data_IF_219851030484
#
_entry.id   IF_219851030484
#
_cell.length_a   1.000
_cell.length_b   1.000
_cell.length_c   1.000
_cell.angle_alpha   90.00
_cell.angle_beta   90.00
_cell.angle_gamma   90.00
#
_symmetry.space_group_name_H-M   'P 1'
#
loop_
_entity.id
_entity.type
_entity.pdbx_description
1 polymer ?
#
# COMPACT_ATOMS: atom_id res chain seq x y z
N UNK A 1 -49.87 19.99 12.80
CA UNK A 1 -48.98 19.23 11.90
C UNK A 1 -47.63 19.21 11.99
N UNK A 2 -47.20 18.33 12.94
CA UNK A 2 -45.81 18.12 13.00
C UNK A 2 -44.70 17.77 12.46
N UNK A 3 -44.58 18.37 11.43
CA UNK A 3 -43.60 17.72 10.40
C UNK A 3 -42.51 16.85 10.85
N UNK A 4 -42.55 15.37 10.62
CA UNK A 4 -41.08 14.54 10.91
C UNK A 4 -39.77 15.13 10.78
N UNK A 5 -39.07 15.55 12.22
CA UNK A 5 -38.17 15.70 11.53
C UNK A 5 -36.71 14.32 11.16
N UNK A 6 -36.90 14.40 9.81
CA UNK A 6 -35.82 13.13 9.61
C UNK A 6 -34.45 13.10 10.52
N UNK A 7 -34.05 12.02 10.88
CA UNK A 7 -32.63 12.21 11.92
C UNK A 7 -31.91 12.65 10.70
N UNK A 8 -30.63 13.70 11.00
CA UNK A 8 -29.49 13.58 9.97
C UNK A 8 -28.88 11.96 9.60
N UNK A 9 -28.77 11.62 8.35
CA UNK A 9 -28.13 10.47 7.80
C UNK A 9 -26.64 10.44 8.74
N UNK A 10 -26.29 9.76 9.16
CA UNK A 10 -25.14 9.97 9.80
C UNK A 10 -24.00 9.55 8.05
N UNK A 11 -23.36 10.27 7.69
CA UNK A 11 -22.71 10.21 6.75
C UNK A 11 -21.86 9.04 7.37
N UNK A 12 -21.59 8.29 6.46
CA UNK A 12 -20.71 6.69 6.43
C UNK A 12 -19.16 7.28 6.62
N UNK A 13 -18.48 7.02 7.63
CA UNK A 13 -16.96 7.56 7.65
C UNK A 13 -15.93 6.64 6.43
N UNK A 14 -15.39 7.39 5.43
CA UNK A 14 -15.16 6.87 4.87
C UNK A 14 -13.46 5.96 5.70
N UNK A 15 -13.41 5.39 4.81
CA UNK A 15 -11.73 4.39 5.03
C UNK A 15 -10.57 5.29 5.67
N UNK A 16 -10.34 6.53 4.48
CA UNK A 16 -9.38 7.05 5.09
C UNK A 16 -9.30 7.96 6.31
N UNK A 17 -10.76 8.65 6.33
CA UNK A 17 -10.94 9.18 7.67
C UNK A 17 -11.06 8.44 9.13
N UNK A 18 -11.60 7.25 8.42
CA UNK A 18 -11.34 6.17 10.14
C UNK A 18 -9.88 5.57 10.41
N UNK A 19 -9.36 5.66 8.90
CA UNK A 19 -7.77 5.33 9.59
C UNK A 19 -6.71 6.17 9.78
N UNK A 20 -7.40 7.55 9.88
CA UNK A 20 -6.50 9.00 10.77
C UNK A 20 -7.11 8.55 12.20
N UNK A 21 -8.58 8.69 12.27
CA UNK A 21 -9.20 8.58 13.85
C UNK A 21 -8.64 7.35 14.44
N UNK A 22 -8.62 6.26 13.76
CA UNK A 22 -7.63 4.55 14.49
C UNK A 22 -6.43 5.03 15.30
N UNK A 23 -5.65 5.87 14.22
CA UNK A 23 -4.46 5.84 14.52
C UNK A 23 -4.14 6.51 15.42
N UNK A 24 -4.85 8.23 15.85
CA UNK A 24 -4.94 8.94 16.92
C UNK A 24 -5.66 8.76 18.10
N UNK A 25 -6.44 8.11 18.21
CA UNK A 25 -7.66 8.10 18.94
C UNK A 25 -8.55 6.83 18.94
N UNK A 26 -8.06 5.71 19.29
CA UNK A 26 -8.74 4.48 18.87
C UNK A 26 -9.45 4.27 19.69
N UNK A 27 -10.02 4.49 21.07
CA UNK A 27 -10.92 4.18 21.99
C UNK A 27 -12.30 5.19 21.48
N UNK A 28 -11.93 6.63 20.89
CA UNK A 28 -13.04 7.22 20.47
C UNK A 28 -13.61 6.98 19.76
N UNK A 29 -13.42 5.81 18.52
CA UNK A 29 -14.03 5.97 17.21
C UNK A 29 -14.63 3.98 17.12
N UNK A 30 -14.73 3.61 18.48
CA UNK A 30 -15.05 2.13 18.16
C UNK A 30 -15.83 1.53 18.15
N UNK A 31 -16.96 2.55 17.67
CA UNK A 31 -18.50 1.91 17.17
C UNK A 31 -18.31 2.65 15.66
N UNK A 32 -17.35 3.28 14.89
CA UNK A 32 -17.33 3.68 13.51
C UNK A 32 -16.57 2.44 13.17
N UNK A 33 -15.26 1.84 14.01
CA UNK A 33 -14.84 0.92 13.98
C UNK A 33 -15.76 -0.98 13.67
N UNK A 34 -16.66 -1.23 14.60
CA UNK A 34 -17.35 -1.97 14.22
C UNK A 34 -18.25 -1.67 13.16
N UNK A 35 -18.78 -0.98 12.83
CA UNK A 35 -19.45 -0.41 11.76
C UNK A 35 -19.05 -0.51 10.56
N UNK A 36 -17.67 0.24 10.47
CA UNK A 36 -16.44 0.03 9.37
C UNK A 36 -16.29 -1.60 8.73
N UNK A 37 -15.93 -2.61 10.16
CA UNK A 37 -15.75 -3.71 9.85
C UNK A 37 -16.79 -4.84 9.59
N UNK A 38 -18.10 -4.45 9.85
CA UNK A 38 -19.18 -5.24 9.58
C UNK A 38 -19.55 -5.01 8.30
N UNK A 39 -19.34 -3.80 7.54
CA UNK A 39 -19.21 -4.01 5.76
C UNK A 39 -18.12 -4.68 5.54
N UNK A 40 -17.16 -3.73 5.75
CA UNK A 40 -15.94 -4.84 5.44
C UNK A 40 -16.37 -6.88 5.40
N UNK A 41 -16.99 -7.04 6.21
CA UNK A 41 -17.51 -8.54 6.45
C UNK A 41 -18.30 -8.71 5.47
N UNK A 42 -19.37 -7.93 5.67
CA UNK A 42 -20.34 -8.45 4.21
C UNK A 42 -19.54 -8.37 3.01
N UNK A 43 -19.10 -7.82 2.43
CA UNK A 43 -18.12 -7.47 1.41
C UNK A 43 -17.54 -8.83 1.38
N UNK A 44 -16.33 -8.92 2.32
CA UNK A 44 -15.56 -10.27 1.82
C UNK A 44 -15.96 -11.70 2.02
N UNK A 45 -17.74 -11.98 2.49
CA UNK A 45 -18.71 -12.88 2.44
C UNK A 45 -18.54 -13.17 0.84
N UNK A 46 -18.80 -11.80 -0.12
CA UNK A 46 -19.50 -11.95 -1.47
C UNK A 46 -17.79 -12.63 -2.05
N UNK A 47 -16.69 -12.50 -1.77
CA UNK A 47 -15.37 -12.88 -1.99
C UNK A 47 -15.03 -14.60 -2.02
N UNK A 48 -14.30 -15.40 -3.26
CA UNK A 48 -14.18 -16.43 -3.45
C UNK A 48 -12.51 -16.46 -1.98
N UNK A 49 -13.09 -17.19 -0.87
CA UNK A 49 -12.42 -17.91 -0.06
C UNK A 49 -11.43 -19.17 -0.43
N UNK A 50 -10.32 -19.37 -0.91
CA UNK A 50 -9.42 -20.36 -1.08
C UNK A 50 -9.25 -21.00 0.46
N UNK A 51 -10.41 -22.05 1.00
CA UNK A 51 -9.95 -22.35 2.14
C UNK A 51 -10.50 -23.69 1.95
N UNK A 52 -10.00 -25.14 2.57
CA UNK A 52 -10.86 -25.64 2.78
C UNK A 52 -11.90 -26.21 4.06
N UNK A 53 -12.90 -26.65 3.64
CA UNK A 53 -14.33 -26.65 4.61
C UNK A 53 -14.09 -27.10 6.01
N UNK A 54 -12.89 -28.40 6.00
CA UNK A 54 -12.41 -29.03 7.07
C UNK A 54 -11.00 -28.60 7.40
N UNK A 55 -10.95 -28.06 9.09
CA UNK A 55 -9.97 -27.54 9.30
C UNK A 55 -8.67 -28.67 9.45
N UNK A 56 -8.92 -30.10 9.52
CA UNK A 56 -7.94 -31.16 9.29
C UNK A 56 -7.09 -30.91 8.22
N UNK A 57 -7.74 -30.64 7.11
CA UNK A 57 -7.11 -30.23 5.57
C UNK A 57 -6.79 -28.93 5.23
N UNK A 58 -6.19 -28.22 6.67
CA UNK A 58 -5.28 -26.94 6.10
C UNK A 58 -3.79 -26.95 6.43
N UNK A 59 -3.37 -28.11 7.24
CA UNK A 59 -1.68 -28.01 7.79
C UNK A 59 -1.06 -28.21 5.80
N UNK A 60 -2.33 -29.36 5.00
CA UNK A 60 -2.07 -29.81 3.91
C UNK A 60 -1.56 -28.63 2.67
N UNK A 61 -3.19 -28.03 2.85
CA UNK A 61 -3.62 -26.92 2.08
C UNK A 61 -2.57 -25.69 2.34
N UNK A 62 -1.90 -25.56 3.21
CA UNK A 62 -1.13 -24.31 3.31
C UNK A 62 0.43 -24.84 2.92
N UNK A 63 0.79 -25.90 3.06
CA UNK A 63 2.08 -26.50 2.29
C UNK A 63 1.77 -26.45 0.84
N UNK A 64 1.02 -26.69 0.15
CA UNK A 64 0.14 -27.02 -1.24
C UNK A 64 0.37 -25.64 -2.08
N UNK A 65 -0.43 -24.56 -1.08
CA UNK A 65 -0.35 -23.18 -1.72
C UNK A 65 0.93 -22.87 -1.30
N UNK A 66 2.12 -23.05 -0.76
CA UNK A 66 2.98 -22.30 -0.35
C UNK A 66 4.04 -22.72 -1.49
N UNK A 67 4.07 -24.07 -1.77
CA UNK A 67 4.51 -25.20 -2.99
C UNK A 67 4.21 -24.30 -4.23
N UNK A 68 2.94 -23.81 -4.29
CA UNK A 68 2.09 -23.15 -5.96
C UNK A 68 2.99 -22.34 -5.84
N UNK A 69 3.15 -21.04 -4.98
CA UNK A 69 3.86 -19.70 -5.04
C UNK A 69 5.09 -19.93 -5.24
N UNK A 70 5.93 -20.85 -4.59
CA UNK A 70 7.36 -21.15 -5.06
C UNK A 70 7.54 -21.44 -6.28
N UNK A 71 6.49 -22.51 -6.88
CA UNK A 71 6.76 -23.11 -7.91
C UNK A 71 6.51 -21.36 -9.27
N UNK A 72 5.74 -20.55 -9.09
CA UNK A 72 4.97 -19.66 -10.07
C UNK A 72 6.17 -18.51 -9.83
N UNK A 73 7.12 -18.40 -9.03
CA UNK A 73 7.92 -17.49 -8.90
C UNK A 73 9.48 -18.17 -9.19
N UNK A 74 9.61 -19.35 -9.24
CA UNK A 74 10.34 -19.99 -10.13
C UNK A 74 10.63 -19.61 -11.48
N UNK A 75 8.98 -19.55 -11.78
CA UNK A 75 8.63 -19.89 -13.24
C UNK A 75 8.97 -18.21 -13.59
N UNK A 76 8.78 -16.99 -12.99
CA UNK A 76 8.88 -15.94 -13.01
C UNK A 76 10.48 -15.69 -13.22
N UNK A 77 11.65 -16.25 -12.27
CA UNK A 77 12.46 -16.19 -12.39
C UNK A 77 13.17 -17.04 -13.85
N UNK A 78 12.96 -17.53 -14.67
CA UNK A 78 13.20 -18.29 -15.88
C UNK A 78 12.53 -17.31 -16.64
N UNK A 79 11.56 -17.02 -16.99
CA UNK A 79 11.09 -15.77 -17.96
C UNK A 79 12.49 -14.58 -17.51
N UNK A 80 12.89 -14.17 -16.37
CA UNK A 80 13.77 -13.20 -16.30
C UNK A 80 15.00 -13.33 -16.93
N UNK A 81 15.40 -14.54 -16.69
CA UNK A 81 16.85 -14.60 -17.23
C UNK A 81 17.00 -15.38 -18.56
N UNK A 82 15.20 -15.30 -19.11
CA UNK A 82 15.07 -15.26 -20.83
C UNK A 82 14.94 -14.00 -21.76
N UNK A 83 15.31 -12.97 -20.84
CA UNK A 83 14.97 -11.55 -21.28
C UNK A 83 13.81 -11.26 -21.49
N UNK A 84 12.66 -11.84 -20.44
CA UNK A 84 11.61 -11.03 -20.74
C UNK A 84 11.84 -9.89 -19.53
N UNK A 85 10.71 -8.77 -19.81
CA UNK A 85 10.55 -7.45 -19.18
C UNK A 85 10.00 -7.65 -18.20
N UNK A 86 10.21 -6.35 -17.02
CA UNK A 86 9.99 -6.77 -15.75
C UNK A 86 8.65 -6.92 -15.72
N UNK A 87 7.43 -7.45 -15.03
CA UNK A 87 6.24 -7.73 -14.85
C UNK A 87 5.30 -6.64 -14.17
N UNK A 88 6.05 -6.19 -13.38
CA UNK A 88 4.98 -4.76 -12.62
C UNK A 88 5.32 -3.57 -12.79
N UNK A 89 6.78 -3.44 -12.40
CA UNK A 89 7.53 -1.78 -12.64
C UNK A 89 8.11 -1.90 -13.96
N UNK A 90 7.17 -0.98 -14.82
CA UNK A 90 7.80 -0.56 -16.01
C UNK A 90 9.16 0.46 -15.66
N UNK A 91 9.08 1.25 -14.65
CA UNK A 91 10.13 2.06 -14.43
C UNK A 91 10.12 2.98 -12.85
N UNK A 92 10.79 3.64 -12.23
CA UNK A 92 11.25 3.62 -10.68
C UNK A 92 9.48 4.68 -10.36
N UNK A 93 9.26 5.50 -11.38
CA UNK A 93 8.41 5.91 -10.70
C UNK A 93 6.92 5.59 -10.69
N UNK A 94 6.86 4.02 -11.90
CA UNK A 94 6.29 3.03 -11.20
C UNK A 94 5.60 2.72 -10.30
N UNK A 95 7.51 2.30 -9.71
CA UNK A 95 7.46 1.60 -8.28
C UNK A 95 7.23 1.93 -7.01
N UNK A 96 7.48 3.72 -6.69
CA UNK A 96 7.07 4.97 -6.02
C UNK A 96 6.14 5.35 -5.94
N UNK A 97 4.68 5.06 -7.30
CA UNK A 97 3.66 4.86 -7.33
C UNK A 97 2.65 3.98 -6.29
N UNK A 98 3.36 2.91 -6.19
CA UNK A 98 2.90 1.22 -6.02
C UNK A 98 3.93 1.71 -4.20
N UNK A 99 4.23 2.12 -4.01
CA UNK A 99 4.75 2.48 -2.52
C UNK A 99 3.96 3.06 -1.94
N UNK A 100 3.96 4.58 -2.54
CA UNK A 100 2.84 5.37 -1.86
C UNK A 100 1.72 4.43 -1.81
N UNK A 101 0.83 4.00 -2.74
CA UNK A 101 -0.47 3.46 -2.81
C UNK A 101 -0.60 2.64 -1.28
N UNK A 102 0.51 1.99 -1.37
CA UNK A 102 0.36 0.80 -0.19
C UNK A 102 0.77 0.98 0.52
N UNK A 103 1.15 2.80 1.11
CA UNK A 103 1.65 3.01 2.83
C UNK A 103 0.76 3.03 3.82
N UNK A 104 -0.31 3.40 3.28
CA UNK A 104 -1.91 3.33 4.28
C UNK A 104 -1.76 1.79 5.40
N UNK A 105 -1.55 0.80 4.31
CA UNK A 105 -1.72 -0.38 5.24
C UNK A 105 -0.24 -1.01 5.65
N UNK A 106 0.71 -0.37 4.89
CA UNK A 106 2.34 -0.80 5.00
C UNK A 106 2.26 -0.19 6.78
N UNK A 107 2.66 0.96 6.65
CA UNK A 107 3.08 1.81 8.20
C UNK A 107 2.02 1.41 9.10
N UNK A 108 1.00 0.42 8.91
CA UNK A 108 0.14 -0.02 10.24
C UNK A 108 0.17 -1.34 10.34
N UNK A 109 1.25 -2.16 9.89
CA UNK A 109 1.54 -3.69 9.86
C UNK A 109 1.76 -4.19 11.66
N UNK A 110 1.37 -5.23 11.53
CA UNK A 110 0.89 -6.00 12.57
C UNK A 110 -0.09 -5.53 13.89
N UNK A 111 -0.43 -4.15 13.67
CA UNK A 111 -1.71 -3.69 14.33
C UNK A 111 -3.09 -4.46 14.44
N UNK A 112 -3.30 -5.27 13.53
CA UNK A 112 -4.23 -5.98 13.56
C UNK A 112 -4.31 -7.26 14.89
N UNK A 113 -2.95 -7.38 15.24
CA UNK A 113 -2.84 -7.76 16.81
C UNK A 113 -2.85 -7.10 18.04
N UNK A 114 -2.50 -5.95 18.11
CA UNK A 114 -2.36 -5.01 19.06
C UNK A 114 -3.43 -5.16 20.32
N UNK A 115 -4.54 -5.58 19.65
CA UNK A 115 -5.78 -5.82 20.76
C UNK A 115 -5.20 -7.08 21.68
N UNK A 116 -4.98 -8.27 21.10
CA UNK A 116 -4.30 -9.81 21.84
C UNK A 116 -3.22 -9.02 23.07
N UNK A 117 -2.81 -7.89 23.32
CA UNK A 117 -1.78 -7.73 24.43
C UNK A 117 -2.63 -7.64 25.32
N UNK A 118 -4.38 -6.92 25.69
CA UNK A 118 -4.83 -7.23 26.88
C UNK A 118 -5.37 -8.49 27.56
N UNK A 119 -4.94 -9.79 26.85
CA UNK A 119 -5.22 -11.04 26.67
C UNK A 119 -3.54 -12.08 27.14
N UNK A 120 -2.50 -11.21 27.27
CA UNK A 120 -1.38 -11.70 27.43
C UNK A 120 -1.72 -13.12 28.41
N UNK A 121 -2.30 -13.28 28.95
CA UNK A 121 -2.52 -14.28 30.19
C UNK A 121 -3.22 -15.66 29.80
N UNK A 122 -3.27 -15.61 28.27
CA UNK A 122 -4.14 -16.57 27.84
C UNK A 122 -3.23 -17.09 27.27
N UNK A 123 -2.33 -18.62 27.33
CA UNK A 123 -1.51 -19.00 26.48
C UNK A 123 -2.31 -19.62 25.08
N UNK A 124 -3.17 -19.30 24.94
CA UNK A 124 -3.90 -19.90 23.65
C UNK A 124 -3.65 -19.03 22.30
N UNK A 125 -3.38 -17.69 23.14
CA UNK A 125 -2.85 -16.43 22.03
C UNK A 125 -1.85 -16.41 22.19
N UNK A 126 -0.71 -17.26 22.75
CA UNK A 126 0.55 -17.01 22.33
C UNK A 126 1.23 -16.91 21.16
N UNK A 127 0.85 -17.68 19.91
CA UNK A 127 1.28 -18.15 18.63
C UNK A 127 0.58 -15.93 18.10
N UNK A 128 -0.50 -15.33 18.23
CA UNK A 128 -0.61 -14.52 17.42
C UNK A 128 0.21 -13.05 17.78
N UNK A 129 0.31 -13.31 19.86
CA UNK A 129 1.54 -12.17 20.44
C UNK A 129 3.06 -12.93 20.17
N UNK A 130 3.38 -13.95 19.46
CA UNK A 130 4.86 -13.50 18.81
C UNK A 130 4.61 -13.22 17.94
N UNK A 131 3.96 -13.37 17.23
CA UNK A 131 4.04 -12.82 15.29
C UNK A 131 3.95 -11.31 15.79
N UNK A 132 2.79 -10.79 16.28
CA UNK A 132 3.02 -9.55 16.81
C UNK A 132 4.63 -8.93 17.35
N UNK A 133 5.22 -9.47 18.27
CA UNK A 133 6.15 -9.09 18.57
C UNK A 133 7.02 -9.27 18.02
N UNK A 134 7.21 -10.03 16.66
CA UNK A 134 8.36 -9.87 15.19
C UNK A 134 7.71 -8.84 14.32
N UNK A 135 6.66 -8.43 14.03
CA UNK A 135 6.17 -7.51 13.35
C UNK A 135 6.49 -5.80 14.18
N UNK A 136 6.28 -5.82 15.21
CA UNK A 136 7.16 -4.97 16.25
C UNK A 136 9.11 -4.79 16.42
N UNK A 137 9.34 -6.20 15.39
CA UNK A 137 10.99 -5.93 15.57
C UNK A 137 11.56 -6.98 17.27
N UNK A 138 10.92 -6.88 17.78
CA UNK A 138 11.24 -7.68 19.28
C UNK A 138 11.93 -6.72 19.90
N UNK A 139 11.68 -5.19 19.85
CA UNK A 139 12.30 -4.01 20.41
C UNK A 139 13.13 -3.84 19.94
N UNK A 140 13.58 -4.39 18.80
CA UNK A 140 14.84 -3.68 17.59
C UNK A 140 14.22 -2.71 16.70
N UNK A 141 14.80 -1.74 16.84
CA UNK A 141 14.15 -0.67 16.20
C UNK A 141 14.27 -0.69 14.44
N UNK A 142 15.62 -1.23 13.95
CA UNK A 142 16.07 -1.64 12.44
C UNK A 142 15.63 -2.95 12.26
N UNK A 143 14.75 -3.72 13.21
CA UNK A 143 14.02 -4.84 12.94
C UNK A 143 12.10 -4.28 13.03
N UNK A 144 11.55 -3.43 13.35
CA UNK A 144 10.56 -3.00 13.09
C UNK A 144 9.70 -2.79 11.67
N UNK A 145 8.92 -3.36 11.87
CA UNK A 145 8.36 -3.49 10.15
C UNK A 145 7.68 -2.08 9.63
N UNK A 146 7.44 -1.72 10.43
CA UNK A 146 6.59 0.08 9.76
C UNK A 146 7.92 0.70 10.06
N UNK A 147 8.48 0.91 11.10
CA UNK A 147 9.75 1.77 10.78
C UNK A 147 10.90 1.60 9.61
N UNK A 148 10.99 0.40 9.36
CA UNK A 148 11.48 -0.25 7.65
C UNK A 148 11.09 0.82 7.01
N UNK A 149 9.43 0.51 6.54
CA UNK A 149 8.41 0.68 5.55
C UNK A 149 8.45 2.83 5.66
N UNK A 150 8.78 3.12 7.23
CA UNK A 150 9.05 4.50 6.97
C UNK A 150 10.36 4.83 6.16
N UNK A 151 11.33 4.46 6.93
CA UNK A 151 12.32 4.76 6.21
C UNK A 151 13.02 4.54 4.79
N UNK A 152 11.99 3.47 4.21
CA UNK A 152 11.84 3.68 2.98
C UNK A 152 11.30 4.39 2.18
N UNK A 153 10.39 4.89 2.47
CA UNK A 153 9.34 6.07 2.00
C UNK A 153 10.07 7.44 2.44
N UNK A 154 10.95 8.05 3.48
CA UNK A 154 11.59 8.85 3.52
C UNK A 154 13.13 9.09 3.09
N UNK A 155 13.34 7.41 2.36
CA UNK A 155 14.83 8.10 1.57
C UNK A 155 14.88 7.92 -0.02
N UNK A 156 13.45 7.42 -0.17
CA UNK A 156 13.04 7.96 -1.77
C UNK A 156 12.26 9.59 -1.64
N UNK A 157 12.32 9.94 -0.51
CA UNK A 157 11.53 11.53 -0.53
C UNK A 157 10.16 11.63 -0.59
N UNK A 158 9.55 10.55 -0.15
CA UNK A 158 8.26 9.72 -0.86
C UNK A 158 7.29 9.59 0.79
N UNK A 159 7.88 9.94 2.02
CA UNK A 159 7.14 10.09 3.57
C UNK A 159 5.84 11.24 3.45
N UNK A 160 5.64 12.45 2.17
CA UNK A 160 4.82 13.53 2.23
C UNK A 160 3.54 12.67 2.26
N UNK A 161 2.12 13.33 2.88
CA UNK A 161 0.99 12.50 2.56
C UNK A 161 0.56 12.76 1.31
N UNK A 162 0.45 11.59 0.47
CA UNK A 162 -0.13 11.68 -0.30
C UNK A 162 -1.19 11.83 -0.61
N UNK A 163 -2.02 12.54 -1.56
CA UNK A 163 -4.05 12.23 -1.89
C UNK A 163 -4.19 11.12 -2.41
N UNK A 164 -4.21 10.33 -2.05
CA UNK A 164 -4.59 8.81 -2.26
C UNK A 164 -6.23 8.87 -1.73
N UNK A 165 -6.97 7.99 -2.47
CA UNK A 165 -8.40 7.87 -2.26
C UNK A 165 -8.71 7.02 -1.22
N UNK A 166 -9.90 7.31 -0.63
CA UNK A 166 -10.51 6.47 0.51
C UNK A 166 -9.99 4.63 0.24
N UNK A 167 -10.03 4.41 -0.81
CA UNK A 167 -9.86 2.81 -1.28
C UNK A 167 -8.38 2.26 -1.22
N UNK A 168 -7.67 3.43 -1.11
CA UNK A 168 -6.28 2.86 -0.60
C UNK A 168 -5.82 2.83 0.85
N UNK A 169 -6.86 3.18 1.78
CA UNK A 169 -6.82 3.12 3.01
C UNK A 169 -7.58 2.40 3.39
N UNK A 170 -8.20 1.09 3.05
CA UNK A 170 -9.50 0.15 3.26
C UNK A 170 -8.57 -1.41 4.37
N UNK A 171 -7.63 -1.35 3.59
CA UNK A 171 -6.56 -2.61 4.41
C UNK A 171 -6.07 -2.24 5.81
N UNK A 172 -5.35 -1.05 5.63
CA UNK A 172 -4.75 -0.33 6.72
C UNK A 172 -5.93 -0.11 7.80
N UNK A 173 -7.30 0.65 7.12
CA UNK A 173 -8.46 0.59 8.44
C UNK A 173 -8.76 -0.14 8.94
N UNK A 174 -8.80 -2.06 8.01
CA UNK A 174 -9.33 -3.11 8.64
C UNK A 174 -7.73 -3.58 9.69
N UNK A 175 -6.87 -3.33 9.31
CA UNK A 175 -6.29 -3.66 10.35
C UNK A 175 -6.09 -3.11 11.70
N UNK A 176 -6.43 -1.37 11.57
CA UNK A 176 -6.31 -0.79 12.63
C UNK A 176 -7.77 -0.91 13.62
N UNK A 177 -8.67 -1.64 13.01
CA UNK A 177 -10.29 -2.24 13.21
C UNK A 177 -10.46 -3.20 14.73
N UNK A 178 -9.75 -4.29 13.45
CA UNK A 178 -9.62 -5.57 13.83
C UNK A 178 -8.93 -5.50 15.53
N UNK A 179 -7.17 -4.43 15.52
CA UNK A 179 -6.53 -4.58 16.31
C UNK A 179 -7.55 -3.73 17.51
N UNK A 180 -8.21 -2.85 17.54
CA UNK A 180 -9.54 -2.25 18.51
C UNK A 180 -10.20 -3.27 18.78
N UNK A 181 -10.59 -4.10 18.32
CA UNK A 181 -12.21 -4.69 18.45
C UNK A 181 -11.57 -6.78 18.54
N UNK A 182 -10.40 -6.54 18.73
CA UNK A 182 -10.07 -8.13 18.73
C UNK A 182 -10.69 -9.19 19.90
N UNK A 183 -11.25 -8.51 21.27
CA UNK A 183 -11.90 -9.51 22.27
C UNK A 183 -13.23 -9.71 21.48
N UNK A 184 -14.01 -8.95 20.77
CA UNK A 184 -15.13 -9.86 20.39
C UNK A 184 -15.05 -9.85 18.88
N UNK A 185 -13.82 -9.40 17.79
CA UNK A 185 -13.50 -10.11 16.53
C UNK A 185 -12.70 -11.46 16.51
N UNK A 186 -12.47 -12.36 17.78
CA UNK A 186 -11.16 -12.81 17.81
C UNK A 186 -11.33 -13.91 16.59
N UNK A 187 -12.15 -14.85 16.33
CA UNK A 187 -12.40 -15.63 15.17
C UNK A 187 -12.10 -15.17 13.55
N UNK A 188 -12.26 -13.60 13.46
CA UNK A 188 -12.13 -12.89 12.31
C UNK A 188 -10.90 -12.66 12.28
N UNK A 189 -9.82 -11.89 13.47
CA UNK A 189 -9.00 -11.98 13.13
C UNK A 189 -7.64 -12.89 13.14
N UNK A 190 -8.08 -14.10 13.59
CA UNK A 190 -7.46 -15.37 13.46
C UNK A 190 -7.58 -15.71 12.14
N UNK A 191 -8.61 -15.68 11.09
CA UNK A 191 -8.73 -15.66 9.80
C UNK A 191 -7.90 -14.40 9.19
N UNK A 192 -8.05 -12.85 9.58
CA UNK A 192 -7.13 -12.39 9.16
C UNK A 192 -5.53 -12.62 9.04
N UNK A 193 -5.80 -13.10 10.19
CA UNK A 193 -3.86 -13.46 10.20
C UNK A 193 -3.03 -14.44 9.46
N UNK A 194 -4.18 -15.48 9.72
CA UNK A 194 -4.15 -16.63 8.63
C UNK A 194 -3.64 -16.27 7.18
N UNK A 195 -4.73 -15.45 6.72
CA UNK A 195 -4.74 -14.76 5.28
C UNK A 195 -3.52 -13.93 5.29
N UNK A 196 -2.72 -13.29 5.78
CA UNK A 196 -1.93 -11.82 5.46
C UNK A 196 -0.36 -12.09 5.45
N UNK A 197 -0.61 -13.90 7.10
CA UNK A 197 0.45 -14.66 6.97
C UNK A 197 0.99 -15.23 5.67
N UNK A 198 0.21 -15.56 4.59
CA UNK A 198 0.43 -16.06 3.25
C UNK A 198 0.89 -15.37 2.54
N UNK A 199 2.36 -15.40 1.69
CA UNK A 199 3.20 -14.69 1.39
C UNK A 199 2.52 -14.57 -0.26
N UNK A 200 2.28 -13.69 -0.64
CA UNK A 200 1.10 -13.75 -2.06
C UNK A 200 2.60 -13.92 -3.20
N UNK A 201 2.42 -14.17 -4.46
CA UNK A 201 2.95 -14.15 -6.08
C UNK A 201 3.66 -13.04 -5.72
N UNK A 202 3.40 -11.85 -5.51
CA UNK A 202 3.14 -10.53 -5.98
C UNK A 202 4.61 -9.85 -5.14
N UNK A 203 4.48 -10.47 -3.93
CA UNK A 203 5.64 -9.63 -2.80
C UNK A 203 7.38 -10.27 -3.04
N UNK A 204 7.10 -11.50 -3.35
CA UNK A 204 8.52 -11.66 -4.26
C UNK A 204 8.50 -11.49 -5.45
N UNK A 205 8.27 -11.20 -6.59
CA UNK A 205 8.09 -10.26 -7.68
C UNK A 205 8.40 -9.18 -7.33
N UNK A 206 8.24 -8.29 -6.57
CA UNK A 206 7.61 -6.71 -6.14
C UNK A 206 9.60 -6.92 -5.36
N UNK A 207 9.84 -7.71 -4.52
CA UNK A 207 11.40 -7.66 -3.89
C UNK A 207 12.41 -8.26 -5.26
N UNK A 208 11.94 -8.63 -6.04
CA UNK A 208 13.32 -8.81 -7.08
C UNK A 208 13.00 -7.63 -7.85
N UNK A 209 11.95 -6.87 -8.50
CA UNK A 209 11.68 -5.57 -9.24
C UNK A 209 12.62 -4.31 -8.64
N UNK A 210 12.24 -4.32 -7.61
CA UNK A 210 12.57 -2.99 -6.38
C UNK A 210 14.18 -2.74 -6.46
N UNK A 211 14.54 -4.06 -6.45
CA UNK A 211 16.48 -4.23 -6.64
C UNK A 211 16.75 -3.77 -7.71
N UNK A 212 16.40 -4.34 -8.86
CA UNK A 212 16.79 -4.04 -10.32
C UNK A 212 16.81 -2.68 -10.38
N UNK A 213 15.63 -2.33 -9.75
CA UNK A 213 15.30 -0.31 -9.87
C UNK A 213 15.75 0.48 -8.87
N UNK A 214 17.17 -0.43 -8.22
CA UNK A 214 18.07 0.42 -6.91
C UNK A 214 17.27 1.06 -6.21
N UNK A 215 16.11 0.29 -5.48
CA UNK A 215 14.81 0.36 -4.61
C UNK A 215 15.62 -0.23 -3.65
N UNK A 216 15.59 0.05 -1.96
CA UNK A 216 15.34 -0.52 -0.96
C UNK A 216 14.28 -1.61 -0.75
N UNK A 217 14.51 -2.99 -1.12
CA UNK A 217 13.29 -4.34 -0.56
C UNK A 217 13.49 -4.84 0.05
N UNK A 218 13.94 -4.06 1.04
CA UNK A 218 13.96 -4.85 2.81
C UNK A 218 12.67 -5.35 3.30
N UNK A 219 11.87 -4.31 3.09
CA UNK A 219 10.68 -4.37 3.75
C UNK A 219 9.87 -5.75 3.29
N UNK A 220 10.15 -5.39 2.14
CA UNK A 220 9.14 -6.95 1.10
C UNK A 220 10.27 -8.28 1.37
N UNK A 221 11.41 -8.24 1.85
CA UNK A 221 12.34 -9.26 1.81
C UNK A 221 12.24 -10.18 3.32
N UNK A 222 12.13 -9.04 4.08
CA UNK A 222 11.23 -9.56 5.60
C UNK A 222 10.13 -10.79 5.80
N UNK A 223 9.27 -10.30 5.04
CA UNK A 223 7.83 -10.81 4.69
C UNK A 223 8.11 -12.72 4.12
N UNK A 224 9.13 -12.40 2.87
CA UNK A 224 9.89 -13.80 1.96
C UNK A 224 10.38 -14.38 2.52
N UNK A 225 11.14 -13.86 3.93
CA UNK A 225 12.15 -14.51 4.79
C UNK A 225 11.57 -15.45 5.80
N UNK A 226 10.54 -14.19 6.97
CA UNK A 226 10.12 -14.80 8.04
C UNK A 226 8.84 -15.75 7.68
N UNK A 227 8.63 -15.92 6.47
CA UNK A 227 6.94 -16.29 6.29
C UNK A 227 7.63 -17.50 5.51
N UNK A 228 8.59 -18.09 5.54
CA UNK A 228 8.61 -19.82 4.74
C UNK A 228 7.76 -20.41 5.22
N UNK A 229 7.58 -21.57 4.62
CA UNK A 229 6.68 -22.99 4.59
C UNK A 229 6.78 -23.95 6.06
N UNK A 230 8.24 -23.65 5.85
CA UNK A 230 9.07 -24.91 7.02
C UNK A 230 9.03 -24.45 8.76
N UNK A 231 9.17 -23.02 9.01
CA UNK A 231 8.84 -22.44 10.29
C UNK A 231 7.90 -21.26 10.57
N UNK A 232 7.38 -20.43 9.32
CA UNK A 232 6.82 -19.28 9.32
C UNK A 232 5.62 -19.12 10.53
N UNK A 233 5.46 -17.37 10.29
CA UNK A 233 3.90 -16.85 10.86
C UNK A 233 2.82 -18.01 10.35
N UNK A 234 2.73 -18.34 9.26
CA UNK A 234 1.62 -18.98 8.92
C UNK A 234 1.07 -20.20 9.67
N UNK A 235 2.05 -21.14 9.83
CA UNK A 235 2.11 -22.82 11.08
C UNK A 235 1.82 -21.68 12.83
N UNK A 236 1.88 -20.33 13.10
CA UNK A 236 1.76 -20.02 14.27
C UNK A 236 0.04 -19.62 13.92
N UNK A 237 -0.27 -18.87 12.80
CA UNK A 237 -1.82 -18.72 12.41
C UNK A 237 -2.51 -20.08 12.73
N UNK A 238 -2.43 -21.45 12.43
CA UNK A 238 -2.69 -22.31 12.13
C UNK A 238 -3.01 -23.06 13.70
N UNK A 239 -1.99 -22.94 14.20
CA UNK A 239 -1.82 -22.83 15.98
C UNK A 239 -2.75 -22.26 16.57
N UNK A 240 -3.05 -20.52 16.44
CA UNK A 240 -3.60 -20.21 17.24
C UNK A 240 -5.33 -20.39 16.64
N UNK A 241 -5.67 -21.02 15.56
CA UNK A 241 -7.19 -21.24 15.29
C UNK A 241 -6.88 -22.56 16.18
N UNK A 242 -5.92 -23.45 16.45
CA UNK A 242 -6.25 -24.63 17.01
C UNK A 242 -6.94 -24.63 18.27
N UNK A 243 -6.00 -23.87 18.99
CA UNK A 243 -5.91 -23.49 20.25
C UNK A 243 -6.99 -23.18 20.86
N UNK A 244 -8.29 -22.16 19.46
CA UNK A 244 -9.47 -21.28 19.80
C UNK A 244 -10.95 -22.10 19.25
N UNK A 245 -10.40 -23.65 18.32
CA UNK A 245 -11.28 -24.49 18.33
C UNK A 245 -12.42 -25.17 18.93
N UNK A 246 -13.51 -24.80 18.68
CA UNK A 246 -14.53 -25.01 20.21
C UNK A 246 -15.29 -26.35 19.59
N UNK A 247 -15.46 -26.95 20.62
CA UNK A 247 -16.68 -28.29 20.64
C UNK A 247 -17.18 -27.76 19.02
N UNK A 248 -17.91 -29.24 18.64
CA UNK A 248 -18.88 -29.29 17.31
C UNK A 248 -19.96 -28.41 17.54
N UNK A 249 -20.77 -28.12 18.41
CA UNK A 249 -22.03 -27.09 18.18
C UNK A 249 -21.17 -25.63 17.76
N UNK A 250 -20.76 -25.71 18.31
CA UNK A 250 -20.10 -23.60 17.81
C UNK A 250 -18.88 -23.93 16.94
N UNK A 251 -18.31 -24.88 16.21
CA UNK A 251 -17.38 -25.27 15.24
C UNK A 251 -17.85 -24.60 14.39
N UNK A 252 -19.08 -24.84 14.04
CA UNK A 252 -19.21 -24.51 12.20
C UNK A 252 -19.60 -22.85 12.18
N UNK A 253 -20.09 -22.34 13.76
CA UNK A 253 -19.79 -20.90 13.77
C UNK A 253 -18.98 -20.03 13.82
N UNK A 254 -17.87 -20.68 14.04
CA UNK A 254 -16.61 -20.66 14.80
C UNK A 254 -16.12 -20.19 13.16
N UNK A 255 -16.13 -21.35 12.47
CA UNK A 255 -15.22 -21.60 11.22
C UNK A 255 -15.51 -20.62 10.36
N UNK A 256 -17.00 -20.55 9.94
CA UNK A 256 -17.43 -19.55 9.27
C UNK A 256 -16.95 -17.93 9.58
N UNK A 257 -16.79 -17.15 10.88
CA UNK A 257 -16.45 -16.01 11.00
C UNK A 257 -14.94 -16.28 10.72
N UNK A 258 -13.91 -17.33 10.87
CA UNK A 258 -12.35 -17.67 10.30
C UNK A 258 -12.45 -16.90 8.76
N UNK A 259 -13.39 -17.71 8.31
CA UNK A 259 -13.05 -17.73 6.64
C UNK A 259 -14.24 -16.60 6.52
N UNK A 260 -14.53 -15.44 6.89
CA UNK A 260 -14.84 -14.00 6.76
C UNK A 260 -14.04 -13.08 6.79
N UNK A 261 -12.87 -13.99 8.31
CA UNK A 261 -11.94 -12.57 8.66
C UNK A 261 -10.72 -12.99 7.50
N UNK A 262 -10.78 -13.94 6.76
CA UNK A 262 -9.75 -14.73 5.96
C UNK A 262 -9.44 -13.93 4.80
N UNK A 263 -11.14 -13.33 4.27
CA UNK A 263 -11.37 -12.65 3.32
C UNK A 263 -11.51 -11.19 3.28
N UNK A 264 -11.33 -10.77 4.62
CA UNK A 264 -10.83 -9.25 4.34
C UNK A 264 -9.70 -9.09 4.27
N UNK A 265 -8.84 -10.08 4.03
CA UNK A 265 -7.48 -9.70 2.73
C UNK A 265 -7.52 -9.30 1.77
N UNK A 266 -8.59 -9.46 1.23
CA UNK A 266 -8.74 -9.36 -0.12
C UNK A 266 -9.90 -7.92 -0.40
N UNK A 267 -10.63 -7.69 0.38
CA UNK A 267 -11.36 -6.43 0.37
C UNK A 267 -10.57 -4.84 -0.46
N UNK A 268 -10.99 -4.18 -0.67
CA UNK A 268 -10.19 -2.44 -1.12
C UNK A 268 -9.45 -2.89 -2.44
N UNK A 269 -8.81 -2.04 -2.18
CA UNK A 269 -7.59 -2.18 -3.81
C UNK A 269 -6.14 -3.30 -3.21
N UNK A 270 -6.22 -4.11 -4.09
CA UNK A 270 -4.99 -5.36 -4.07
C UNK A 270 -3.77 -4.81 -4.95
N UNK A 271 -2.94 -5.35 -3.68
CA UNK A 271 -1.39 -4.81 -4.47
C UNK A 271 -1.16 -4.84 -6.05
N UNK A 272 -2.01 -5.69 -6.34
CA UNK A 272 -1.85 -5.92 -8.45
C UNK A 272 -2.87 -4.74 -9.02
N UNK A 273 -4.09 -4.63 -8.76
CA UNK A 273 -4.94 -3.57 -9.20
C UNK A 273 -3.95 -1.98 -8.99
N UNK A 274 -3.17 -1.56 -7.86
CA UNK A 274 -2.37 -0.35 -7.26
C UNK A 274 -1.61 -0.09 -8.67
N UNK A 275 -0.87 -1.70 -8.42
CA UNK A 275 0.19 -1.59 -9.73
C UNK A 275 -0.23 -1.55 -11.53
N UNK A 276 -1.08 -2.21 -11.57
CA UNK A 276 -2.24 -1.65 -13.03
C UNK A 276 -2.79 -0.37 -13.10
N UNK A 277 -2.92 0.08 -11.83
CA UNK A 277 -3.44 1.37 -12.06
C UNK A 277 -2.73 2.81 -12.71
N UNK A 278 -1.18 2.49 -12.36
CA UNK A 278 -0.24 3.51 -12.84
C UNK A 278 -0.46 4.21 -13.96
N UNK A 279 -0.65 5.25 -14.23
CA UNK A 279 -0.29 6.02 -16.07
C UNK A 279 0.98 7.10 -15.84
N UNK A 280 1.94 7.06 -16.41
CA UNK A 280 3.16 7.68 -16.30
C UNK A 280 2.30 9.45 -16.78
N UNK A 281 1.79 9.79 -17.48
CA UNK A 281 1.30 10.88 -17.94
C UNK A 281 0.19 11.43 -17.27
N UNK A 282 -0.69 10.53 -16.89
CA UNK A 282 -1.71 11.37 -15.52
C UNK A 282 -1.24 11.33 -14.47
N UNK A 283 -0.43 11.08 -14.15
CA UNK A 283 0.45 11.09 -13.03
C UNK A 283 1.03 12.42 -12.83
N UNK A 284 1.46 12.38 -13.69
CA UNK A 284 2.74 13.78 -14.01
C UNK A 284 1.93 14.99 -14.41
N UNK A 285 0.58 14.84 -14.85
CA UNK A 285 -0.59 15.85 -14.95
C UNK A 285 -0.90 16.18 -14.01
N UNK A 286 -1.42 15.18 -13.03
CA UNK A 286 -2.07 15.70 -11.87
C UNK A 286 -0.91 16.20 -11.05
N UNK A 287 -0.42 15.84 -11.10
CA UNK A 287 1.14 16.21 -10.05
C UNK A 287 1.00 18.17 -10.13
N UNK A 288 1.27 17.81 -11.26
CA UNK A 288 1.48 19.89 -12.05
C UNK A 288 0.57 20.33 -12.16
N UNK A 289 -0.86 19.92 -11.74
CA UNK A 289 -2.30 20.45 -11.79
C UNK A 289 -2.19 21.02 -10.30
N UNK A 290 -2.07 19.96 -9.38
CA UNK A 290 -1.93 19.84 -7.90
C UNK A 290 -0.72 21.02 -7.26
N UNK A 291 0.13 21.61 -8.23
CA UNK A 291 0.85 22.51 -7.44
C UNK A 291 0.80 23.80 -8.62
N UNK A 292 0.23 23.99 -8.88
CA UNK A 292 -0.46 25.20 -10.67
C UNK A 292 -0.81 26.47 -9.34
N UNK A 293 -1.63 26.54 -8.45
CA UNK A 293 -2.13 27.07 -7.66
C UNK A 293 -1.42 28.07 -6.65
N UNK A 294 -0.14 27.22 -6.53
CA UNK A 294 0.74 27.95 -5.35
C UNK A 294 1.86 28.36 -6.52
N UNK A 295 2.02 28.07 -7.89
CA UNK A 295 3.52 28.29 -8.47
C UNK A 295 2.69 29.56 -9.43
N UNK A 296 1.17 29.99 -9.55
CA UNK A 296 0.76 31.12 -10.12
C UNK A 296 1.39 32.32 -9.39
N UNK A 297 2.37 33.12 -10.23
CA UNK A 297 2.04 34.52 -9.59
C UNK A 297 3.46 34.47 -9.14
N UNK A 298 4.42 33.09 -9.07
CA UNK A 298 5.69 33.24 -8.06
C UNK A 298 6.81 33.39 -9.13
N UNK A 299 6.81 33.59 -10.49
CA UNK A 299 7.63 33.44 -11.53
C UNK A 299 7.77 34.85 -11.64
N UNK A 300 8.83 34.93 -12.14
CA UNK A 300 9.85 36.43 -12.92
C UNK A 300 8.79 36.46 -14.21
N UNK A 301 8.47 37.57 -14.92
CA UNK A 301 8.36 37.76 -16.32
C UNK A 301 9.25 37.79 -17.68
N UNK A 302 10.63 37.81 -17.21
CA UNK A 302 11.84 37.41 -17.75
C UNK A 302 11.50 36.21 -18.74
N UNK A 303 11.52 35.08 -18.26
CA UNK A 303 11.05 33.83 -19.22
C UNK A 303 9.96 33.80 -19.68
N UNK A 304 10.15 33.67 -21.30
CA UNK A 304 9.20 33.22 -22.46
C UNK A 304 8.79 32.19 -22.55
N UNK A 305 7.64 31.79 -22.67
CA UNK A 305 7.67 30.39 -23.79
C UNK A 305 6.68 30.70 -24.97
N UNK A 306 6.87 30.91 -25.90
CA UNK A 306 5.78 30.85 -27.25
C UNK A 306 5.32 32.76 -26.75
N UNK A 307 5.64 33.36 -26.68
CA UNK A 307 5.31 34.45 -26.31
C UNK A 307 4.96 34.76 -25.05
N UNK A 308 4.60 33.98 -23.89
CA UNK A 308 3.78 33.91 -22.65
C UNK A 308 4.53 33.94 -21.41
N UNK A 309 4.15 34.16 -20.55
CA UNK A 309 5.13 34.39 -19.19
C UNK A 309 4.48 32.86 -18.79
N UNK A 310 5.95 32.28 -17.62
CA UNK A 310 4.78 31.35 -17.08
C UNK A 310 3.87 31.31 -16.37
N UNK A 311 3.39 32.59 -15.21
CA UNK A 311 2.47 32.67 -14.74
C UNK A 311 1.21 32.99 -15.90
N UNK A 312 1.76 33.40 -16.69
CA UNK A 312 0.37 33.70 -18.18
C UNK A 312 -0.16 32.18 -18.49
N UNK A 313 0.83 31.23 -18.61
CA UNK A 313 0.70 29.51 -19.22
C UNK A 313 -0.35 29.41 -17.95
N UNK A 314 0.40 29.28 -16.33
CA UNK A 314 -0.57 29.06 -15.36
C UNK A 314 -1.61 29.51 -15.19
N UNK A 315 -1.71 30.06 -15.38
CA UNK A 315 -3.38 31.83 -14.89
C UNK A 315 -4.45 31.24 -16.33
N UNK A 316 -3.98 30.23 -17.46
CA UNK A 316 -5.06 29.90 -18.25
C UNK A 316 -5.68 28.22 -18.54
N UNK A 317 -7.01 28.78 -19.39
CA UNK A 317 -7.52 27.32 -18.99
C UNK A 317 -7.05 26.16 -19.95
N UNK A 318 -6.10 26.29 -20.60
CA UNK A 318 -6.02 25.54 -21.65
C UNK A 318 -4.67 24.26 -20.71
N UNK A 319 -4.27 24.48 -20.00
CA UNK A 319 -4.28 23.68 -18.23
C UNK A 319 -2.17 23.73 -18.59
N UNK A 320 -1.70 22.84 -17.64
CA UNK A 320 -0.27 22.23 -17.71
C UNK A 320 -0.19 21.44 -18.80
N UNK A 321 -0.87 21.01 -19.33
CA UNK A 321 -0.23 19.97 -20.11
C UNK A 321 -0.02 20.55 -21.90
N UNK A 322 -0.53 21.43 -21.76
CA UNK A 322 -0.45 22.43 -22.99
C UNK A 322 0.89 23.04 -22.89
N UNK A 323 1.08 23.80 -21.27
CA UNK A 323 2.45 24.13 -21.46
C UNK A 323 3.69 23.32 -21.58
N UNK A 324 3.64 22.27 -20.61
CA UNK A 324 4.55 20.98 -21.03
C UNK A 324 4.73 20.46 -22.69
N UNK A 325 3.86 20.91 -23.68
CA UNK A 325 3.92 20.74 -25.19
C UNK A 325 4.77 21.98 -25.48
N UNK A 326 4.30 23.33 -25.02
CA UNK A 326 4.98 24.51 -25.65
C UNK A 326 6.49 24.09 -25.15
N UNK A 327 6.82 23.66 -23.50
CA UNK A 327 8.03 23.50 -23.11
C UNK A 327 8.92 22.62 -24.21
N UNK A 328 8.51 21.28 -24.71
CA UNK A 328 8.72 20.52 -25.66
C UNK A 328 9.71 21.19 -26.93
N UNK A 329 8.66 21.89 -27.53
CA UNK A 329 8.63 22.38 -28.63
C UNK A 329 9.63 23.56 -28.69
N UNK A 330 9.76 24.24 -27.98
CA UNK A 330 10.80 25.42 -27.48
C UNK A 330 12.12 24.59 -26.63
N UNK A 331 12.59 23.48 -26.88
CA UNK A 331 13.34 22.40 -26.62
C UNK A 331 13.94 22.61 -24.93
N UNK A 332 13.74 23.15 -24.27
CA UNK A 332 13.53 23.21 -22.50
C UNK A 332 13.40 21.79 -22.09
N UNK A 333 12.03 20.88 -22.87
CA UNK A 333 12.31 20.02 -22.63
C UNK A 333 12.67 18.54 -23.69
N UNK A 334 13.51 17.39 -23.31
CA UNK A 334 13.90 16.59 -24.51
C UNK A 334 13.65 15.20 -24.47
N UNK A 335 12.88 14.61 -24.70
CA UNK A 335 11.76 13.63 -24.65
C UNK A 335 12.72 12.60 -25.02
N UNK A 336 12.60 11.22 -24.52
CA UNK A 336 13.67 10.16 -24.88
C UNK A 336 14.79 10.52 -25.18
N UNK A 337 15.76 11.06 -24.07
CA UNK A 337 17.07 11.45 -24.09
C UNK A 337 17.03 11.60 -22.14
N UNK A 338 18.67 11.11 -22.16
CA UNK A 338 19.12 11.65 -21.36
C UNK A 338 18.38 13.24 -19.87
N UNK A 339 17.63 12.86 -19.21
CA UNK A 339 17.08 14.25 -18.89
C UNK A 339 17.97 15.18 -18.34
N UNK A 340 19.20 15.00 -18.31
CA UNK A 340 20.44 16.17 -17.92
C UNK A 340 20.43 17.18 -19.16
N UNK A 341 19.99 16.32 -20.27
CA UNK A 341 20.14 17.24 -21.72
C UNK A 341 18.94 18.41 -21.60
N UNK A 342 17.79 17.94 -20.81
CA UNK A 342 16.50 18.84 -20.36
C UNK A 342 16.91 20.22 -19.79
N UNK A 343 16.72 21.56 -20.56
CA UNK A 343 16.52 22.58 -19.70
C UNK A 343 15.73 22.45 -17.96
N UNK A 344 14.95 22.01 -18.49
CA UNK A 344 13.58 22.21 -17.39
C UNK A 344 13.91 21.19 -16.03
N UNK A 345 14.56 19.79 -16.59
CA UNK A 345 15.28 18.92 -15.69
C UNK A 345 16.68 19.70 -14.73
N UNK A 346 17.44 20.88 -15.21
CA UNK A 346 18.24 20.52 -14.52
C UNK A 346 17.50 22.27 -13.83
N UNK A 347 16.35 22.99 -14.31
CA UNK A 347 15.84 23.55 -13.10
C UNK A 347 14.99 22.78 -11.69
N UNK A 348 15.02 21.86 -11.45
CA UNK A 348 14.61 20.99 -11.16
C UNK A 348 15.21 20.38 -10.12
N UNK A 349 16.20 19.79 -10.43
CA UNK A 349 16.77 18.87 -9.72
C UNK A 349 18.90 19.04 -10.36
N UNK A 350 19.00 19.27 -8.83
CA UNK A 350 20.89 19.65 -8.64
C UNK A 350 21.05 20.60 -7.94
N UNK A 351 22.14 20.30 -7.07
CA UNK A 351 22.57 21.47 -5.70
C UNK A 351 22.03 22.84 -6.07
N UNK A 352 22.29 23.63 -7.10
CA UNK A 352 21.81 24.45 -7.80
C UNK A 352 20.79 24.99 -8.24
N UNK A 353 19.64 23.99 -8.65
CA UNK A 353 18.37 23.99 -8.68
C UNK A 353 17.74 25.31 -8.37
N UNK A 354 16.94 26.01 -9.59
CA UNK A 354 16.16 27.05 -9.07
C UNK A 354 14.98 26.41 -8.33
N UNK A 355 14.48 25.71 -8.78
CA UNK A 355 13.44 25.48 -8.19
C UNK A 355 13.87 24.10 -6.71
N UNK A 356 14.60 24.01 -6.34
CA UNK A 356 15.35 23.12 -5.47
C UNK A 356 14.05 23.16 -4.22
N UNK A 357 13.67 22.15 -3.86
CA UNK A 357 12.61 21.80 -2.82
C UNK A 357 11.02 22.04 -2.96
N UNK A 358 11.14 22.47 -4.52
CA UNK A 358 10.02 22.33 -4.55
C UNK A 358 9.18 21.04 -5.39
N UNK A 359 9.84 19.98 -5.49
CA UNK A 359 9.20 18.91 -5.87
C UNK A 359 9.93 17.84 -5.39
N UNK A 360 8.91 16.92 -4.34
CA UNK A 360 9.26 15.37 -3.79
C UNK A 360 10.46 14.47 -4.14
N UNK A 361 10.61 13.54 -3.94
CA UNK A 361 10.86 12.45 -4.36
C UNK A 361 10.16 11.84 -5.36
N UNK A 362 8.60 11.64 -5.46
CA UNK A 362 8.17 10.79 -6.33
C UNK A 362 8.01 11.79 -8.03
N UNK A 363 7.66 13.06 -7.30
CA UNK A 363 7.68 14.27 -8.69
C UNK A 363 8.84 14.70 -8.98
N UNK A 364 9.73 14.38 -8.26
CA UNK A 364 11.24 14.30 -9.21
C UNK A 364 11.27 13.32 -10.13
N UNK A 365 10.96 12.07 -9.69
CA UNK A 365 11.01 10.56 -10.41
C UNK A 365 9.78 10.41 -11.92
N UNK A 366 8.69 11.38 -11.48
CA UNK A 366 7.37 11.39 -12.60
C UNK A 366 8.25 12.14 -13.77
N UNK A 367 8.83 13.41 -13.03
CA UNK A 367 9.63 13.91 -14.63
C UNK A 367 10.92 13.84 -15.32
N UNK A 368 11.22 12.52 -14.21
CA UNK A 368 12.84 12.12 -14.95
C UNK A 368 12.55 11.13 -15.77
N UNK A 369 11.40 10.36 -15.02
CA UNK A 369 11.33 8.89 -16.34
C UNK A 369 10.05 9.21 -17.19
N UNK A 370 9.24 10.41 -17.02
CA UNK A 370 8.60 10.77 -18.41
C UNK A 370 9.76 11.80 -19.38
N UNK A 371 10.71 12.47 -19.09
CA UNK A 371 12.00 13.44 -19.67
C UNK A 371 12.34 11.94 -20.78
N UNK A 372 12.89 11.32 -19.89
CA UNK A 372 13.31 9.81 -20.28
C UNK A 372 12.74 9.07 -21.17
N UNK A 373 11.75 8.97 -21.24
CA UNK A 373 10.75 8.16 -21.89
C UNK A 373 11.43 6.58 -22.26
N UNK A 374 11.90 6.75 -23.88
CA UNK A 374 12.33 5.21 -24.05
C UNK A 374 14.44 5.15 -23.81
N UNK A 375 14.54 6.12 -23.41
CA UNK A 375 15.92 6.59 -22.97
C UNK A 375 16.17 5.77 -21.91
N UNK A 376 17.59 5.27 -21.53
CA UNK A 376 18.25 3.90 -20.83
C UNK A 376 19.23 4.74 -20.54
N UNK A 377 20.44 4.80 -19.59
CA UNK A 377 21.37 5.19 -19.20
C UNK A 377 22.64 4.18 -19.72
#
# INVERSE_FOLDING_TARGET
MNLPCTPPREEAVDARSLHRALLHAPLEHLTAAETFLDRQLRQAAELPVDLPDTPAAWPQWLDARAARTARDYARYLAERHAGAPRRYFRNRAHALHFLRGVAPTKLVDGAWLYGVLGHAGDARLLPLLHTYLEELGRGVAASNHVLIYRHLLESLGCAGAAELSAEHYVQGAVQLALGCLAGQRLPELIGYNLGYELPPLHLLVTTWELQELGIDATYFRLHVTIDNASCGHARRALQALYNHLPDKPRRRAFLARVRAGMGLNDVGLSSTQMIDGFDLDRELLAMLERKQPFARHLHSDRTRIQGRTLNQWLAAPWGVAALLRALQQEGWIRRDADPAHSRFWRLVSGPDAAMFGVFDGYEQQLLHDWIAGSWSP
#
